data_IF_554576263999
#
_entry.id   IF_554576263999
#
_cell.length_a   1.000
_cell.length_b   1.000
_cell.length_c   1.000
_cell.angle_alpha   90.00
_cell.angle_beta   90.00
_cell.angle_gamma   90.00
#
_symmetry.space_group_name_H-M   'P 1'
#
loop_
_entity.id
_entity.type
_entity.pdbx_description
1 polymer ?
#
# COMPACT_ATOMS: atom_id res chain seq x y z
N UNK A 1 22.87 -24.05 -26.29
CA UNK A 1 21.92 -24.39 -26.66
C UNK A 1 20.46 -22.86 -26.21
N UNK A 2 20.79 -22.03 -27.64
CA UNK A 2 19.56 -20.80 -27.71
C UNK A 2 18.03 -21.79 -27.35
N UNK A 3 17.83 -21.32 -26.19
CA UNK A 3 16.25 -22.19 -26.32
C UNK A 3 15.46 -20.45 -27.03
N UNK A 4 15.01 -21.37 -27.92
CA UNK A 4 14.26 -20.49 -29.49
C UNK A 4 12.52 -19.87 -28.07
N UNK A 5 12.23 -19.01 -27.87
CA UNK A 5 11.17 -18.25 -27.50
C UNK A 5 10.61 -18.47 -28.53
N UNK A 6 9.15 -19.09 -28.10
CA UNK A 6 8.22 -19.62 -29.13
C UNK A 6 7.75 -18.05 -29.33
N UNK A 7 7.35 -17.66 -30.60
CA UNK A 7 7.04 -16.24 -30.95
C UNK A 7 5.70 -15.23 -30.08
N UNK A 8 5.38 -15.80 -28.90
CA UNK A 8 4.10 -15.62 -28.61
C UNK A 8 4.09 -15.82 -26.76
N UNK A 9 5.42 -15.90 -26.53
CA UNK A 9 5.84 -16.15 -24.84
C UNK A 9 5.64 -14.33 -24.21
N UNK A 10 5.10 -14.04 -23.36
CA UNK A 10 4.66 -12.41 -22.79
C UNK A 10 6.13 -12.25 -22.17
N UNK A 11 7.11 -11.62 -22.13
CA UNK A 11 8.00 -10.46 -21.88
C UNK A 11 8.03 -9.07 -21.52
N UNK A 12 8.71 -9.05 -20.13
CA UNK A 12 9.02 -8.22 -19.61
C UNK A 12 9.85 -6.94 -20.25
N UNK A 13 9.63 -6.23 -20.72
CA UNK A 13 10.55 -5.04 -21.41
C UNK A 13 10.88 -4.16 -20.37
N UNK A 14 12.13 -3.31 -20.22
CA UNK A 14 12.03 -2.03 -19.69
C UNK A 14 11.61 -0.83 -20.39
N UNK A 15 10.84 -0.02 -19.91
CA UNK A 15 10.25 1.09 -20.13
C UNK A 15 10.51 2.02 -20.03
N UNK A 16 10.46 3.07 -21.06
CA UNK A 16 11.34 4.44 -20.25
C UNK A 16 10.04 5.81 -19.20
N UNK A 17 10.35 5.82 -18.31
CA UNK A 17 9.49 6.69 -17.36
C UNK A 17 8.81 7.26 -18.02
N UNK A 18 8.99 8.10 -18.66
CA UNK A 18 7.95 9.04 -19.74
C UNK A 18 6.96 8.60 -19.84
N UNK A 19 6.67 7.24 -20.89
CA UNK A 19 5.87 6.98 -20.86
C UNK A 19 5.07 5.41 -20.12
N UNK A 20 5.69 5.39 -19.17
CA UNK A 20 5.13 5.02 -18.05
C UNK A 20 4.17 5.46 -16.67
N UNK A 21 2.98 6.16 -17.35
CA UNK A 21 2.21 6.50 -16.37
C UNK A 21 1.02 5.18 -16.01
N UNK A 22 1.62 4.79 -14.57
CA UNK A 22 0.62 3.91 -13.92
C UNK A 22 -0.80 4.29 -13.68
N UNK A 23 -1.19 3.24 -13.83
CA UNK A 23 -3.05 4.20 -13.37
C UNK A 23 -3.01 3.99 -11.93
N UNK A 24 -2.30 3.07 -11.11
CA UNK A 24 -1.76 2.57 -10.25
C UNK A 24 -0.88 3.56 -9.24
N UNK A 25 -1.36 4.18 -8.48
CA UNK A 25 -0.32 5.58 -7.23
C UNK A 25 0.51 4.52 -7.22
N UNK A 26 0.80 3.59 -6.60
CA UNK A 26 2.06 2.91 -5.89
C UNK A 26 2.81 1.68 -6.81
N UNK A 27 2.77 2.01 -8.33
CA UNK A 27 4.07 2.07 -9.39
C UNK A 27 4.54 3.01 -9.97
N UNK A 28 3.66 4.17 -9.54
CA UNK A 28 4.48 5.56 -10.05
C UNK A 28 5.77 5.84 -9.71
N UNK A 29 6.40 6.56 -10.91
CA UNK A 29 8.04 7.40 -10.10
C UNK A 29 7.73 8.16 -9.06
N UNK A 30 7.02 8.91 -8.86
CA UNK A 30 6.88 10.32 -7.89
C UNK A 30 7.00 9.50 -6.88
N UNK A 31 5.65 8.25 -6.74
CA UNK A 31 5.77 6.95 -5.51
C UNK A 31 7.19 7.26 -4.73
N UNK A 32 7.56 6.31 -5.55
CA UNK A 32 9.21 5.78 -5.52
C UNK A 32 9.83 6.89 -5.04
N UNK A 33 10.11 7.85 -5.81
CA UNK A 33 11.20 9.24 -5.45
C UNK A 33 10.79 9.83 -3.96
N UNK A 34 9.56 9.57 -3.57
CA UNK A 34 9.03 10.34 -2.41
C UNK A 34 9.46 9.33 -1.64
N UNK A 35 8.95 7.82 -1.59
CA UNK A 35 8.90 7.32 -0.26
C UNK A 35 10.62 6.62 -0.10
N UNK A 36 11.50 6.56 -1.57
CA UNK A 36 12.39 5.75 -1.31
C UNK A 36 14.13 7.09 -1.10
N UNK A 37 14.79 6.84 -0.29
CA UNK A 37 15.89 7.45 -0.58
C UNK A 37 17.29 7.12 -1.08
N UNK A 38 17.05 5.61 -1.69
CA UNK A 38 17.97 4.53 -2.15
C UNK A 38 17.27 3.27 -3.00
N UNK A 39 18.41 3.51 -3.92
CA UNK A 39 17.58 2.40 -4.83
C UNK A 39 17.38 2.89 -6.06
N UNK A 40 17.47 1.91 -7.15
CA UNK A 40 16.76 3.02 -8.45
C UNK A 40 15.41 1.95 -9.18
N UNK A 41 14.72 3.06 -9.21
CA UNK A 41 13.12 2.98 -9.90
C UNK A 41 13.53 2.38 -11.24
N UNK A 42 12.60 0.77 -11.43
CA UNK A 42 12.89 0.35 -13.04
C UNK A 42 11.59 -0.10 -13.24
N UNK A 43 11.05 0.97 -14.21
CA UNK A 43 9.54 0.44 -14.47
C UNK A 43 9.65 -0.83 -16.26
N UNK A 44 8.52 -1.88 -16.04
CA UNK A 44 8.78 -2.92 -16.90
C UNK A 44 7.42 -2.62 -17.47
N UNK A 45 7.34 -2.77 -19.19
CA UNK A 45 6.12 -3.50 -19.77
C UNK A 45 5.87 -4.61 -19.98
N UNK A 46 5.10 -5.44 -19.65
CA UNK A 46 4.88 -6.97 -20.14
C UNK A 46 3.55 -6.51 -21.46
N UNK A 47 4.42 -6.75 -23.08
CA UNK A 47 4.07 -7.31 -23.82
C UNK A 47 3.79 -8.81 -24.76
N UNK A 48 2.84 -8.93 -25.68
CA UNK A 48 2.01 -9.59 -25.95
C UNK A 48 1.50 -9.04 -27.64
N UNK A 49 2.08 -9.84 -28.35
CA UNK A 49 1.75 -9.75 -29.77
C UNK A 49 2.13 -8.45 -29.98
N UNK A 50 2.63 -7.89 -29.21
CA UNK A 50 3.50 -6.16 -29.94
C UNK A 50 2.33 -5.52 -29.08
N UNK A 51 1.59 -5.66 -28.02
CA UNK A 51 0.67 -5.08 -27.66
C UNK A 51 1.27 -4.93 -25.99
N UNK A 52 1.13 -3.45 -24.90
CA UNK A 52 1.33 -4.06 -23.20
C UNK A 52 0.37 -4.47 -23.05
N UNK A 53 0.07 -5.64 -22.34
CA UNK A 53 -0.83 -6.23 -21.65
C UNK A 53 -0.65 -6.11 -20.38
N UNK A 54 0.77 -5.73 -19.71
CA UNK A 54 0.74 -5.16 -18.14
C UNK A 54 2.18 -4.07 -17.70
N UNK A 55 1.36 -3.56 -16.56
CA UNK A 55 3.07 -2.93 -16.62
C UNK A 55 3.51 -2.99 -14.85
N UNK A 56 4.51 -2.71 -14.76
CA UNK A 56 5.02 -2.91 -13.07
C UNK A 56 6.53 -2.06 -12.85
N UNK A 57 6.32 -1.92 -11.40
CA UNK A 57 7.60 -1.18 -11.25
C UNK A 57 8.03 -1.79 -10.30
N UNK A 58 9.27 -2.03 -10.20
CA UNK A 58 10.31 -2.49 -9.15
C UNK A 58 11.50 -1.15 -8.83
N UNK A 59 11.28 -1.45 -6.90
CA UNK A 59 13.13 -0.82 -6.44
C UNK A 59 14.01 -1.88 -6.71
N UNK A 60 14.94 -1.74 -7.38
CA UNK A 60 16.79 -2.30 -7.41
C UNK A 60 17.12 -1.90 -6.30
N UNK A 61 17.64 -2.48 -5.70
CA UNK A 61 18.70 -2.62 -4.85
C UNK A 61 19.98 -3.35 -3.86
N UNK A 62 21.21 -3.25 -4.02
CA UNK A 62 22.24 -4.01 -3.14
C UNK A 62 22.10 -3.93 -1.63
N UNK A 63 21.86 -4.90 -0.64
CA UNK A 63 22.07 -5.30 0.26
C UNK A 63 23.54 -5.83 0.52
N UNK A 64 24.26 -5.06 1.58
CA UNK A 64 25.97 -5.18 1.83
C UNK A 64 26.59 -5.19 0.71
N UNK A 65 26.39 -4.45 -0.81
CA UNK A 65 27.10 -4.65 -1.82
C UNK A 65 26.85 -6.02 -2.96
N UNK A 66 26.32 -7.23 -1.95
CA UNK A 66 26.31 -8.35 -2.95
C UNK A 66 25.01 -8.63 -3.11
N UNK A 67 24.15 -8.78 -2.40
CA UNK A 67 22.93 -9.54 -3.03
C UNK A 67 21.79 -8.21 -3.64
N UNK A 68 21.69 -8.29 -4.68
CA UNK A 68 21.29 -7.89 -5.63
C UNK A 68 19.37 -7.80 -5.82
N UNK A 69 18.48 -7.43 -5.30
CA UNK A 69 17.35 -7.32 -4.61
C UNK A 69 16.01 -6.39 -5.83
N UNK A 70 15.47 -7.34 -6.31
CA UNK A 70 13.80 -6.21 -7.12
C UNK A 70 13.09 -6.38 -5.88
N UNK A 71 12.46 -5.33 -5.33
CA UNK A 71 11.31 -4.63 -4.05
C UNK A 71 9.89 -4.65 -5.61
N UNK A 72 9.27 -5.47 -5.70
CA UNK A 72 8.27 -5.28 -6.41
C UNK A 72 7.30 -4.51 -5.74
N UNK A 73 7.37 -2.68 -6.08
CA UNK A 73 6.37 -1.67 -5.48
C UNK A 73 4.66 -2.06 -5.36
N UNK A 74 4.35 -2.91 -6.32
CA UNK A 74 2.55 -3.45 -6.27
C UNK A 74 2.73 -4.06 -7.16
N UNK A 75 1.60 -5.03 -7.02
CA UNK A 75 0.88 -5.85 -8.33
C UNK A 75 1.00 -5.09 -9.46
N UNK A 76 1.36 -6.23 -10.79
CA UNK A 76 1.39 -5.36 -12.05
C UNK A 76 0.19 -4.85 -12.51
N UNK A 77 0.02 -3.59 -12.72
CA UNK A 77 -1.12 -3.18 -13.08
C UNK A 77 -1.61 -4.19 -14.33
N UNK A 78 -2.77 -4.73 -15.12
CA UNK A 78 -2.84 -5.32 -16.11
C UNK A 78 -4.06 -4.67 -16.68
N UNK A 79 -3.55 -4.20 -18.25
CA UNK A 79 -4.16 -3.84 -18.76
C UNK A 79 -4.79 -4.04 -20.11
N UNK A 80 -4.99 -5.63 -20.24
CA UNK A 80 -5.64 -6.62 -20.78
C UNK A 80 -5.94 -7.84 -20.19
N UNK A 81 -7.36 -7.81 -19.68
CA UNK A 81 -7.89 -9.17 -19.09
C UNK A 81 -6.64 -10.60 -19.62
N UNK A 82 -6.96 -10.97 -20.54
CA UNK A 82 -6.79 -11.90 -20.76
C UNK A 82 -5.16 -12.41 -19.79
N UNK A 83 -4.63 -11.57 -19.20
CA UNK A 83 -3.17 -11.77 -19.00
C UNK A 83 -3.65 -11.60 -17.52
N UNK A 84 -2.90 -12.63 -16.61
CA UNK A 84 -3.40 -12.80 -15.06
C UNK A 84 -2.49 -12.29 -14.53
N UNK A 85 -2.69 -11.80 -13.27
CA UNK A 85 -1.60 -11.91 -11.89
C UNK A 85 -0.16 -12.65 -12.16
N UNK A 86 -0.92 -13.96 -11.88
CA UNK A 86 0.21 -15.32 -12.29
C UNK A 86 0.98 -15.26 -12.86
N UNK A 87 0.47 -14.94 -14.57
CA UNK A 87 1.35 -15.23 -15.81
C UNK A 87 2.29 -13.91 -15.88
N UNK A 88 1.66 -13.01 -15.45
CA UNK A 88 2.61 -11.86 -15.10
C UNK A 88 3.86 -12.06 -14.27
N UNK A 89 3.45 -12.58 -12.87
CA UNK A 89 4.52 -12.66 -12.16
C UNK A 89 5.60 -13.53 -12.65
N UNK A 90 4.99 -15.35 -13.32
CA UNK A 90 5.86 -15.79 -13.78
C UNK A 90 6.71 -15.13 -14.71
N UNK A 91 6.71 -14.24 -15.74
CA UNK A 91 7.53 -13.31 -16.58
C UNK A 91 8.12 -12.47 -16.02
N UNK A 92 8.10 -11.89 -14.69
CA UNK A 92 8.70 -11.27 -13.98
C UNK A 92 9.87 -11.77 -12.84
N UNK A 93 9.46 -13.14 -13.18
CA UNK A 93 10.55 -14.29 -12.02
C UNK A 93 11.77 -14.44 -13.26
N UNK A 94 11.05 -15.06 -14.12
CA UNK A 94 11.54 -14.87 -15.78
C UNK A 94 12.94 -14.33 -15.93
N UNK A 95 12.60 -12.71 -15.89
CA UNK A 95 13.13 -11.44 -16.11
C UNK A 95 14.25 -11.33 -15.06
N UNK A 96 13.79 -11.28 -13.92
CA UNK A 96 14.73 -11.19 -13.09
C UNK A 96 15.69 -12.38 -12.69
N UNK A 97 15.85 -13.81 -12.99
CA UNK A 97 16.64 -14.88 -13.55
C UNK A 97 17.39 -14.54 -14.20
N UNK A 98 17.12 -13.62 -15.59
CA UNK A 98 17.96 -13.25 -16.60
C UNK A 98 18.88 -11.87 -16.83
N UNK A 99 18.17 -11.25 -15.39
CA UNK A 99 18.96 -9.95 -15.05
C UNK A 99 19.79 -10.10 -13.36
N UNK A 100 19.94 -11.86 -13.16
CA UNK A 100 20.37 -11.99 -12.62
C UNK A 100 20.72 -11.55 -10.71
N UNK A 101 19.05 -11.32 -10.55
CA UNK A 101 18.79 -11.22 -9.27
C UNK A 101 18.87 -12.00 -8.34
N UNK A 102 19.29 -12.07 -7.01
CA UNK A 102 19.32 -12.78 -5.90
C UNK A 102 18.27 -12.69 -5.24
N UNK A 103 17.40 -11.44 -5.28
CA UNK A 103 16.16 -12.17 -4.00
C UNK A 103 14.73 -11.04 -5.32
N UNK A 104 13.77 -11.85 -5.46
CA UNK A 104 12.49 -10.74 -5.68
C UNK A 104 11.86 -10.94 -4.51
N UNK A 105 10.88 -9.76 -4.16
CA UNK A 105 9.95 -9.89 -3.42
C UNK A 105 9.28 -8.80 -3.38
N UNK A 106 8.28 -8.86 -2.70
CA UNK A 106 6.98 -7.87 -3.00
C UNK A 106 6.50 -7.74 -1.18
N UNK A 107 6.83 -6.95 -0.12
CA UNK A 107 6.66 -7.15 1.25
C UNK A 107 5.67 -5.88 1.88
N UNK A 108 5.53 -5.08 0.71
CA UNK A 108 4.32 -3.75 0.93
C UNK A 108 3.45 -4.09 1.61
N UNK A 109 2.56 -2.94 2.39
CA UNK A 109 1.75 -3.39 3.33
C UNK A 109 0.66 -2.53 2.21
N UNK A 110 0.82 -2.42 1.13
CA UNK A 110 -0.36 -2.46 0.15
C UNK A 110 -0.37 -2.83 -1.06
N UNK A 111 0.79 -4.01 -1.13
CA UNK A 111 0.28 -4.97 -2.16
C UNK A 111 -1.05 -6.14 -1.93
N UNK A 112 -1.53 -5.80 -3.36
CA UNK A 112 -2.48 -6.63 -3.27
C UNK A 112 -2.52 -8.09 -4.51
N UNK A 113 -1.89 -9.50 -3.97
CA UNK A 113 -1.41 -10.81 -5.01
C UNK A 113 -2.56 -11.13 -4.07
N UNK A 114 -3.88 -11.52 -4.72
CA UNK A 114 -4.82 -11.99 -4.54
C UNK A 114 -5.01 -13.62 -5.38
N UNK A 115 -4.71 -13.40 -6.31
CA UNK A 115 -5.28 -14.60 -7.51
C UNK A 115 -4.51 -16.03 -6.88
N UNK A 116 -5.62 -16.94 -6.85
CA UNK A 116 -5.31 -18.54 -6.46
C UNK A 116 -4.02 -18.86 -7.21
N UNK A 117 -4.06 -18.72 -7.91
CA UNK A 117 -2.72 -19.33 -9.04
C UNK A 117 -1.31 -18.83 -8.26
N UNK A 118 -1.25 -17.49 -7.69
CA UNK A 118 -0.06 -17.38 -7.12
C UNK A 118 1.03 -18.28 -6.11
N UNK A 119 0.41 -19.02 -5.60
CA UNK A 119 1.16 -20.05 -4.62
C UNK A 119 1.98 -21.11 -5.89
N UNK A 120 1.21 -21.53 -6.74
CA UNK A 120 2.34 -22.04 -7.25
C UNK A 120 3.44 -21.47 -8.48
N UNK A 121 3.09 -20.20 -8.75
CA UNK A 121 4.11 -19.19 -9.02
C UNK A 121 5.30 -19.09 -8.47
N UNK A 122 4.99 -19.27 -6.80
CA UNK A 122 5.99 -18.53 -5.88
C UNK A 122 6.61 -20.05 -5.26
N UNK A 123 6.46 -20.98 -5.71
CA UNK A 123 6.97 -22.53 -5.53
C UNK A 123 8.83 -22.02 -4.58
N UNK A 124 9.03 -22.35 -3.63
CA UNK A 124 10.40 -21.96 -2.56
C UNK A 124 9.90 -20.98 -1.72
N UNK A 125 9.27 -19.83 -2.20
CA UNK A 125 9.31 -18.54 -1.20
C UNK A 125 8.66 -18.48 -0.26
N UNK A 126 9.05 -17.70 0.58
CA UNK A 126 8.29 -17.33 2.09
C UNK A 126 7.18 -16.76 1.45
N UNK A 127 5.93 -17.07 1.82
CA UNK A 127 4.88 -16.37 2.10
C UNK A 127 4.07 -16.29 3.47
N UNK A 128 3.55 -15.00 3.37
CA UNK A 128 2.81 -14.54 4.28
C UNK A 128 1.45 -13.93 4.10
N UNK A 129 0.45 -14.94 4.81
CA UNK A 129 -0.87 -14.59 4.84
C UNK A 129 -0.87 -12.88 5.31
N UNK A 130 -1.50 -12.29 4.79
CA UNK A 130 -2.11 -11.09 4.75
C UNK A 130 -3.38 -10.33 4.37
N UNK A 131 -3.75 -9.13 4.42
CA UNK A 131 -5.68 -8.81 3.65
C UNK A 131 -5.52 -7.23 4.04
N UNK A 132 -6.64 -6.70 3.53
CA UNK A 132 -7.16 -5.57 3.52
C UNK A 132 -8.43 -5.65 3.65
N UNK A 133 -9.02 -4.22 4.87
CA UNK A 133 -10.58 -3.86 4.16
C UNK A 133 -10.78 -3.10 2.90
N UNK A 134 -11.61 -3.72 1.94
CA UNK A 134 -11.59 -2.31 0.93
C UNK A 134 -13.52 -2.40 0.84
N UNK A 135 -13.64 -1.04 1.29
CA UNK A 135 -15.16 -0.30 0.83
C UNK A 135 -15.09 0.11 -0.49
N UNK A 136 -16.49 -0.57 -1.02
CA UNK A 136 -17.14 -0.02 -1.93
C UNK A 136 -17.54 1.89 -2.20
N UNK A 137 -17.17 2.40 -2.83
CA UNK A 137 -17.82 3.75 -2.39
C UNK A 137 -19.20 4.16 -3.57
N UNK A 138 -19.11 3.18 -4.38
CA UNK A 138 -20.40 3.15 -5.19
C UNK A 138 -21.88 3.94 -4.42
N UNK A 139 -21.72 3.25 -3.36
CA UNK A 139 -22.78 3.59 -2.32
C UNK A 139 -23.67 5.13 -2.19
N UNK A 140 -24.58 5.46 -1.87
CA UNK A 140 -24.49 7.06 -1.70
C UNK A 140 -23.79 7.30 0.32
N UNK A 141 -23.65 8.71 0.35
CA UNK A 141 -23.18 8.45 1.41
C UNK A 141 -23.65 8.16 2.83
N UNK A 142 -25.65 8.27 2.86
CA UNK A 142 -26.55 7.39 3.91
C UNK A 142 -25.92 5.88 3.90
N UNK A 143 -25.67 5.32 2.83
CA UNK A 143 -25.62 3.81 2.64
C UNK A 143 -23.67 3.26 3.09
N UNK A 144 -23.51 4.52 2.79
CA UNK A 144 -21.52 4.25 3.53
C UNK A 144 -21.69 4.48 4.78
N UNK A 145 -22.78 5.31 5.72
CA UNK A 145 -22.58 5.62 6.95
C UNK A 145 -23.15 4.20 7.15
N UNK A 146 -24.39 3.80 7.28
CA UNK A 146 -25.30 2.51 7.36
C UNK A 146 -23.98 1.48 7.50
N UNK A 147 -23.43 1.00 6.10
CA UNK A 147 -22.63 -0.06 6.12
C UNK A 147 -20.91 -0.21 7.34
N UNK A 148 -21.00 1.29 8.09
CA UNK A 148 -19.91 1.26 9.16
C UNK A 148 -20.87 0.39 10.44
N UNK A 149 -19.90 -0.22 11.35
CA UNK A 149 -20.67 -1.01 12.27
C UNK A 149 -21.11 0.07 13.33
N UNK A 150 -21.86 -0.74 14.17
CA UNK A 150 -23.02 0.40 14.88
C UNK A 150 -21.66 0.90 16.35
N UNK A 151 -21.14 0.53 16.35
CA UNK A 151 -19.89 1.30 17.73
C UNK A 151 -19.37 2.27 16.54
N UNK A 152 -18.71 2.29 15.37
CA UNK A 152 -18.46 3.15 14.34
C UNK A 152 -19.93 4.40 14.23
N UNK A 153 -20.79 3.71 14.07
CA UNK A 153 -21.98 5.22 14.13
C UNK A 153 -22.17 5.96 14.89
N UNK A 154 -22.39 5.05 16.50
CA UNK A 154 -22.41 5.75 18.08
C UNK A 154 -21.35 6.72 18.35
N UNK A 155 -20.18 6.54 18.05
CA UNK A 155 -19.19 7.23 17.79
C UNK A 155 -18.93 8.40 17.11
N UNK A 156 -19.62 8.21 15.71
CA UNK A 156 -19.54 9.55 14.88
C UNK A 156 -20.83 10.22 15.36
N UNK A 157 -21.83 10.27 15.91
CA UNK A 157 -22.46 10.79 16.43
C UNK A 157 -22.45 11.71 17.93
N UNK A 158 -21.45 10.60 18.75
CA UNK A 158 -20.88 11.51 19.72
C UNK A 158 -19.63 12.40 19.04
N UNK A 159 -19.31 12.18 18.27
CA UNK A 159 -18.19 13.12 17.85
C UNK A 159 -18.91 14.39 17.04
N UNK A 160 -19.72 14.44 16.65
CA UNK A 160 -20.56 15.46 16.16
C UNK A 160 -21.48 16.02 17.55
N UNK A 161 -21.85 15.08 18.18
CA UNK A 161 -22.28 16.17 19.61
C UNK A 161 -21.40 16.75 20.30
N UNK A 162 -20.51 16.68 20.23
CA UNK A 162 -19.42 17.18 20.89
C UNK A 162 -18.54 18.65 20.27
N UNK A 163 -18.80 18.61 19.02
CA UNK A 163 -18.32 20.12 18.29
C UNK A 163 -17.16 19.64 17.86
N UNK A 164 -16.88 18.15 17.52
CA UNK A 164 -15.56 17.99 16.88
C UNK A 164 -15.90 17.91 15.30
N UNK A 165 -14.77 19.13 14.85
CA UNK A 165 -15.00 20.07 13.25
C UNK A 165 -13.87 19.04 12.82
N UNK A 166 -14.38 18.41 11.46
CA UNK A 166 -13.52 17.77 10.30
C UNK A 166 -13.18 19.23 9.56
N UNK A 167 -11.60 19.22 9.04
CA UNK A 167 -11.39 19.94 7.95
C UNK A 167 -10.72 19.12 6.78
N UNK A 168 -10.46 20.01 5.75
CA UNK A 168 -9.38 19.22 4.49
C UNK A 168 -8.02 19.91 4.83
N UNK A 169 -7.08 18.89 4.82
CA UNK A 169 -5.43 19.14 4.82
C UNK A 169 -5.61 18.95 6.62
N UNK A 170 -4.07 19.40 6.91
CA UNK A 170 -3.94 19.33 8.47
C UNK A 170 -2.11 19.88 8.30
N UNK A 171 -1.78 21.31 8.90
CA UNK A 171 -0.85 21.67 9.08
C UNK A 171 0.39 20.75 9.49
N UNK A 172 1.40 20.54 8.37
CA UNK A 172 2.78 19.97 8.16
C UNK A 172 3.19 19.21 9.57
N UNK A 173 3.48 20.44 10.48
CA UNK A 173 4.02 20.47 11.94
C UNK A 173 3.27 19.73 12.54
N UNK A 174 2.06 20.02 12.97
CA UNK A 174 1.04 19.60 13.42
C UNK A 174 0.89 17.78 13.18
N UNK A 175 0.63 17.58 12.12
CA UNK A 175 0.79 16.04 11.55
C UNK A 175 2.11 15.36 12.21
N UNK A 176 3.15 16.08 11.78
CA UNK A 176 4.39 15.41 12.09
C UNK A 176 4.45 15.14 13.93
N UNK A 177 4.33 16.44 14.65
CA UNK A 177 3.76 15.85 16.26
C UNK A 177 3.13 14.78 16.36
N UNK A 178 1.86 14.70 15.86
CA UNK A 178 0.82 13.83 15.73
C UNK A 178 0.97 12.54 15.70
N UNK A 179 1.75 12.54 14.46
CA UNK A 179 2.35 11.39 13.94
C UNK A 179 3.53 10.58 14.60
N UNK A 180 4.19 11.15 15.83
CA UNK A 180 5.45 11.06 16.52
C UNK A 180 4.51 10.85 18.24
N UNK A 181 3.64 10.96 18.30
CA UNK A 181 2.68 10.56 19.36
C UNK A 181 1.92 9.64 19.47
N UNK A 182 1.36 9.31 18.07
CA UNK A 182 1.11 7.61 17.54
C UNK A 182 1.47 6.45 17.54
N UNK A 183 3.23 6.88 16.87
CA UNK A 183 4.12 5.84 17.34
C UNK A 183 4.75 5.51 18.97
N UNK A 184 4.90 6.48 19.11
CA UNK A 184 5.70 6.85 20.51
C UNK A 184 4.75 5.87 21.45
N UNK A 185 3.10 5.96 21.71
CA UNK A 185 2.51 4.85 22.47
C UNK A 185 2.78 3.85 22.34
N UNK A 186 3.30 3.00 20.92
CA UNK A 186 3.85 1.54 20.48
C UNK A 186 5.19 1.21 21.27
N UNK A 187 5.79 2.18 21.48
CA UNK A 187 7.40 2.38 22.32
C UNK A 187 8.25 2.03 21.18
N UNK A 188 7.69 2.82 20.00
CA UNK A 188 8.61 2.47 18.39
C UNK A 188 8.79 3.79 17.77
N UNK A 189 9.66 4.48 17.51
CA UNK A 189 9.98 5.42 16.38
C UNK A 189 9.45 5.45 15.02
N UNK A 190 9.52 6.61 14.51
CA UNK A 190 8.44 6.13 12.87
C UNK A 190 9.51 5.29 11.81
N UNK A 191 8.75 4.63 11.23
CA UNK A 191 9.63 3.59 10.29
C UNK A 191 10.07 4.88 9.26
N UNK A 192 10.37 6.23 9.32
CA UNK A 192 10.46 7.33 8.17
C UNK A 192 10.57 8.35 8.46
N UNK A 193 11.87 9.78 8.10
CA UNK A 193 11.86 10.76 8.78
C UNK A 193 10.68 12.05 8.73
N UNK A 194 10.87 12.93 8.86
CA UNK A 194 10.17 13.83 9.25
C UNK A 194 10.08 14.28 7.26
N UNK A 195 10.60 14.95 6.87
CA UNK A 195 11.47 15.38 5.45
C UNK A 195 10.21 14.88 4.58
N UNK A 196 9.68 13.10 4.89
CA UNK A 196 9.67 12.38 4.12
C UNK A 196 7.73 12.78 4.00
N UNK A 197 7.29 13.24 5.74
CA UNK A 197 6.11 13.75 5.65
C UNK A 197 5.64 14.84 5.19
N UNK A 198 6.85 15.96 5.32
CA UNK A 198 7.20 17.29 4.59
C UNK A 198 6.91 17.24 3.22
N UNK A 199 7.61 15.91 2.46
CA UNK A 199 7.11 16.07 1.03
C UNK A 199 6.01 15.52 0.50
N UNK A 200 5.48 14.04 1.13
CA UNK A 200 4.38 13.54 1.34
C UNK A 200 2.78 15.00 1.32
N UNK A 201 3.11 15.76 2.05
CA UNK A 201 2.10 16.87 2.21
C UNK A 201 2.20 17.78 1.20
N UNK A 202 3.15 18.12 1.04
CA UNK A 202 3.46 19.67 0.18
C UNK A 202 3.80 19.09 -1.27
N UNK A 203 3.26 17.86 -1.73
CA UNK A 203 4.37 17.65 -3.07
C UNK A 203 2.92 17.95 -3.98
N UNK A 204 3.13 18.88 -4.75
CA UNK A 204 2.43 19.60 -6.11
C UNK A 204 2.09 18.25 -6.77
N UNK A 205 0.42 18.61 -6.87
CA UNK A 205 0.07 17.78 -7.87
C UNK A 205 -0.16 15.78 -7.57
N UNK A 206 0.05 15.62 -6.57
CA UNK A 206 0.23 14.52 -5.33
C UNK A 206 -1.37 14.05 -5.43
N UNK A 207 -2.54 13.47 -5.87
CA UNK A 207 -4.11 12.87 -5.69
C UNK A 207 -3.76 12.36 -4.56
N UNK A 208 -3.83 13.58 -3.18
CA UNK A 208 -4.42 12.75 -2.29
C UNK A 208 -5.62 13.86 -1.41
N UNK A 209 -6.30 12.69 -0.74
CA UNK A 209 -7.31 13.41 0.31
C UNK A 209 -6.69 13.39 1.82
N UNK A 210 -6.29 14.64 2.52
CA UNK A 210 -5.70 15.00 3.47
C UNK A 210 -7.14 15.48 4.88
N UNK A 211 -7.10 14.77 5.49
CA UNK A 211 -8.27 15.15 6.65
C UNK A 211 -7.92 15.44 7.90
N UNK A 212 -8.53 16.37 8.66
CA UNK A 212 -7.95 16.54 10.15
C UNK A 212 -9.46 16.72 10.79
N UNK A 213 -9.44 16.24 11.95
CA UNK A 213 -10.27 16.16 13.45
C UNK A 213 -9.64 17.34 14.37
N UNK A 214 -10.83 18.34 14.29
CA UNK A 214 -10.09 19.40 15.48
C UNK A 214 -10.77 19.11 16.62
N UNK A 215 -10.96 19.59 17.78
CA UNK A 215 -11.90 19.82 19.23
C UNK A 215 -11.35 21.39 19.66
N UNK A 216 -11.96 22.32 20.04
CA UNK A 216 -11.36 23.18 20.46
C UNK A 216 -10.28 23.95 20.52
N UNK A 217 -10.02 23.96 18.90
CA UNK A 217 -8.85 24.55 18.07
C UNK A 217 -7.89 23.45 18.30
N UNK A 218 -7.93 22.60 19.01
CA UNK A 218 -6.54 21.06 18.88
C UNK A 218 -6.81 19.58 18.27
N UNK A 219 -5.70 19.69 17.56
CA UNK A 219 -5.84 18.61 16.86
C UNK A 219 -6.21 17.36 17.23
N UNK A 220 -6.89 16.36 16.93
CA UNK A 220 -7.30 15.02 17.93
C UNK A 220 -6.95 14.03 16.75
N UNK A 221 -7.04 14.16 15.30
CA UNK A 221 -6.42 12.41 14.41
C UNK A 221 -6.71 13.71 13.58
N UNK A 222 -5.82 13.00 12.21
CA UNK A 222 -5.53 13.25 10.76
C UNK A 222 -5.39 12.13 10.09
N UNK A 223 -5.86 12.11 8.79
CA UNK A 223 -5.64 10.81 7.43
C UNK A 223 -4.89 11.58 6.31
N UNK A 224 -4.00 10.73 5.92
CA UNK A 224 -3.50 11.04 4.22
C UNK A 224 -4.08 9.95 3.50
N UNK A 225 -4.54 10.06 2.37
CA UNK A 225 -4.89 8.99 1.80
C UNK A 225 -4.35 9.37 0.10
N UNK A 226 -3.26 9.15 0.06
CA UNK A 226 -3.25 9.10 -1.86
C UNK A 226 -4.44 8.58 -2.33
N UNK A 227 -4.56 8.43 -3.83
CA UNK A 227 -5.48 7.80 -4.74
C UNK A 227 -5.02 7.87 -6.10
N UNK A 228 -5.66 7.04 -6.80
CA UNK A 228 -5.55 6.86 -8.33
C UNK A 228 -7.17 7.09 -8.79
N UNK A 229 -7.93 6.62 -10.31
CA UNK A 229 -8.71 6.39 -10.46
C UNK A 229 -9.89 5.55 -10.05
N UNK A 230 -8.69 4.34 -9.46
CA UNK A 230 -9.22 3.20 -9.06
C UNK A 230 -9.61 2.79 -7.31
N UNK A 231 -8.55 3.73 -7.03
CA UNK A 231 -8.42 3.06 -5.34
C UNK A 231 -7.79 4.29 -4.37
N UNK A 232 -7.89 4.56 -3.62
CA UNK A 232 -7.96 5.92 -2.45
C UNK A 232 -7.13 4.40 -1.43
N UNK A 233 -5.86 5.19 -1.14
CA UNK A 233 -5.16 4.34 -0.03
C UNK A 233 -5.09 5.00 1.31
N UNK A 234 -5.33 4.27 2.11
CA UNK A 234 -4.96 4.73 3.85
C UNK A 234 -3.93 4.53 3.93
N UNK A 235 -3.13 5.80 3.77
CA UNK A 235 -1.40 5.99 3.87
C UNK A 235 -0.65 5.75 5.45
N UNK A 236 -1.30 7.06 5.52
CA UNK A 236 -0.50 7.31 7.15
C UNK A 236 -2.20 7.96 7.75
N UNK A 237 -2.83 7.26 8.92
CA UNK A 237 -3.62 8.12 10.11
C UNK A 237 -2.30 7.94 11.53
N UNK A 238 -3.18 9.13 11.93
CA UNK A 238 -2.45 9.45 13.65
C UNK A 238 -3.86 10.26 14.35
N UNK A 239 -3.20 9.71 15.64
CA UNK A 239 -4.59 10.33 16.35
C UNK A 239 -3.31 10.91 18.06
N UNK A 240 -4.14 11.28 18.65
CA UNK A 240 -3.45 11.62 20.04
C UNK A 240 -3.86 10.52 20.96
N UNK A 241 -2.99 10.44 22.07
CA UNK A 241 -2.94 9.05 22.93
C UNK A 241 -4.55 8.97 23.38
N UNK A 242 -5.43 9.98 23.81
CA UNK A 242 -6.58 10.17 23.79
C UNK A 242 -7.21 10.92 23.23
N UNK A 243 -7.53 10.48 21.98
CA UNK A 243 -8.40 11.71 20.86
C UNK A 243 -9.71 11.92 21.58
N UNK A 244 -9.93 13.29 21.18
CA UNK A 244 -11.58 13.38 21.30
C UNK A 244 -12.83 12.26 20.80
N UNK A 245 -13.66 12.04 21.48
CA UNK A 245 -13.93 10.73 21.32
C UNK A 245 -15.14 10.47 20.06
N UNK A 246 -14.65 9.56 19.08
CA UNK A 246 -15.54 9.48 17.61
C UNK A 246 -14.28 10.24 16.57
N UNK A 247 -13.55 11.03 17.28
CA UNK A 247 -12.66 11.90 16.07
C UNK A 247 -11.60 11.11 14.86
N UNK A 248 -11.26 10.23 15.49
CA UNK A 248 -10.81 9.11 14.31
C UNK A 248 -11.83 8.49 13.48
N UNK A 249 -12.88 8.36 13.73
CA UNK A 249 -14.05 7.93 12.98
C UNK A 249 -14.29 8.81 12.06
N UNK A 250 -14.91 10.31 12.71
CA UNK A 250 -15.03 11.53 11.83
C UNK A 250 -14.00 11.47 10.87
N UNK A 251 -12.96 11.17 10.66
CA UNK A 251 -12.11 11.54 10.00
C UNK A 251 -12.35 10.59 8.70
N UNK A 252 -12.71 9.25 8.86
CA UNK A 252 -12.72 8.33 8.13
C UNK A 252 -14.09 8.33 6.99
N UNK A 253 -14.93 8.82 8.25
CA UNK A 253 -15.86 8.76 7.51
C UNK A 253 -15.61 10.24 6.10
N UNK A 254 -15.17 11.23 6.94
CA UNK A 254 -14.64 12.24 5.73
C UNK A 254 -14.08 11.64 4.57
N UNK A 255 -12.90 11.00 4.94
CA UNK A 255 -12.11 10.30 3.52
C UNK A 255 -13.38 9.75 2.79
N UNK A 256 -14.19 8.56 3.65
CA UNK A 256 -15.27 7.94 2.47
C UNK A 256 -15.51 8.92 1.54
N UNK A 257 -16.07 10.07 1.76
CA UNK A 257 -16.79 11.15 1.15
C UNK A 257 -16.32 11.76 0.26
N UNK A 258 -15.34 12.21 0.53
CA UNK A 258 -13.96 13.03 -0.28
C UNK A 258 -13.52 12.26 -1.64
N UNK A 259 -12.66 11.07 -1.32
CA UNK A 259 -12.25 10.01 -2.26
C UNK A 259 -13.91 9.96 -3.35
N UNK A 260 -15.03 9.69 -2.59
CA UNK A 260 -16.45 9.72 -3.86
C UNK A 260 -16.37 11.10 -4.22
N UNK A 261 -16.64 12.03 -3.87
CA UNK A 261 -16.29 12.92 -4.79
C UNK A 261 -15.45 13.56 -5.58
N UNK A 262 -14.01 12.54 -5.55
CA UNK A 262 -13.43 12.35 -6.36
C UNK A 262 -13.46 11.54 -7.48
N UNK A 263 -14.55 10.97 -7.40
CA UNK A 263 -14.81 9.67 -7.98
C UNK A 263 -13.82 8.98 -8.12
N UNK A 264 -13.68 8.26 -6.98
CA UNK A 264 -12.56 7.17 -6.75
C UNK A 264 -13.51 5.70 -6.66
N UNK A 265 -13.54 4.98 -7.35
CA UNK A 265 -14.11 3.73 -6.99
C UNK A 265 -14.17 2.79 -5.54
N UNK A 266 -12.92 2.89 -5.02
CA UNK A 266 -12.73 1.86 -3.55
C UNK A 266 -11.92 2.64 -2.44
N UNK A 267 -12.03 2.40 -1.43
CA UNK A 267 -11.21 3.10 -0.39
C UNK A 267 -10.69 1.65 0.17
N UNK A 268 -8.98 1.23 0.08
CA UNK A 268 -8.74 0.38 1.29
C UNK A 268 -7.66 1.00 1.70
N UNK A 269 -8.30 0.62 2.94
CA UNK A 269 -7.76 0.49 4.51
C UNK A 269 -6.73 0.27 5.02
N UNK A 270 -5.76 -0.02 3.89
CA UNK A 270 -3.93 -0.74 4.36
C UNK A 270 -4.45 -1.85 4.95
N UNK A 271 -2.91 -2.36 5.04
CA UNK A 271 -2.84 -4.02 5.54
C UNK A 271 -3.06 -4.17 6.50
N UNK A 272 -4.12 -5.42 6.81
CA UNK A 272 -4.29 -6.11 8.37
C UNK A 272 -4.13 -7.59 8.44
N UNK A 273 -3.62 -7.73 9.41
CA UNK A 273 -3.61 -9.16 9.66
C UNK A 273 -4.54 -9.98 10.44
N UNK A 274 -5.44 -11.10 10.12
CA UNK A 274 -6.59 -11.15 10.32
C UNK A 274 -5.88 -12.32 11.87
N UNK A 275 -4.85 -13.27 11.73
CA UNK A 275 -4.31 -13.40 12.71
C UNK A 275 -3.09 -13.13 13.80
N UNK A 276 -3.05 -12.91 14.65
CA UNK A 276 -1.97 -11.99 15.26
C UNK A 276 -2.14 -12.98 16.79
N UNK A 277 -0.87 -12.51 17.75
CA UNK A 277 -1.17 -12.71 19.24
C UNK A 277 -0.84 -10.69 19.61
N UNK A 278 -0.07 -10.11 18.42
CA UNK A 278 -0.14 -8.66 18.84
C UNK A 278 -1.95 -8.25 19.05
N UNK A 279 -2.01 -7.69 20.54
CA UNK A 279 -3.22 -6.90 20.93
C UNK A 279 -3.31 -5.61 19.93
N UNK A 280 -2.06 -4.95 19.53
CA UNK A 280 -2.18 -3.68 18.99
C UNK A 280 -2.38 -4.02 17.26
N UNK A 281 -2.25 -4.65 16.89
CA UNK A 281 -2.60 -5.37 15.03
C UNK A 281 -4.16 -6.04 15.50
N UNK A 282 -4.57 -6.91 16.81
CA UNK A 282 -5.55 -7.22 16.58
C UNK A 282 -7.10 -5.66 16.83
N UNK A 283 -5.93 -4.71 17.43
CA UNK A 283 -6.65 -3.31 17.25
C UNK A 283 -7.10 -2.71 15.95
N UNK A 284 -5.98 -2.62 15.32
CA UNK A 284 -5.69 -2.47 13.81
C UNK A 284 -6.66 -3.31 13.20
N UNK A 285 -6.73 -3.91 13.38
CA UNK A 285 -7.58 -4.97 12.54
C UNK A 285 -9.51 -5.19 13.15
N UNK A 286 -9.78 -4.84 14.45
CA UNK A 286 -11.13 -4.36 14.39
C UNK A 286 -11.50 -3.09 14.03
N UNK A 287 -10.68 -1.71 14.30
CA UNK A 287 -10.61 -0.65 13.70
C UNK A 287 -11.07 -0.37 12.49
N UNK A 288 -10.12 -1.21 11.27
CA UNK A 288 -10.30 -1.25 10.13
C UNK A 288 -11.96 -2.23 9.91
N UNK A 289 -12.11 -3.23 10.48
CA UNK A 289 -13.55 -4.18 10.02
C UNK A 289 -14.26 -3.47 10.51
N UNK A 290 -14.41 -2.05 11.12
CA UNK A 290 -15.21 -1.51 11.68
C UNK A 290 -16.05 -0.19 11.31
N UNK A 291 -14.93 0.44 9.99
CA UNK A 291 -15.13 1.35 9.50
C UNK A 291 -15.80 1.04 7.93
N UNK A 292 -16.14 -0.59 7.56
CA UNK A 292 -16.76 -1.20 7.01
C UNK A 292 -15.90 -1.79 5.72
N UNK A 293 -16.52 -2.28 4.25
CA UNK A 293 -16.01 -2.88 3.58
C UNK A 293 -15.61 -4.61 3.52
N UNK A 294 -15.13 -4.99 2.79
CA UNK A 294 -15.14 -6.27 2.44
C UNK A 294 -13.18 -6.45 2.93
N UNK A 295 -13.51 -7.86 3.60
CA UNK A 295 -11.92 -8.53 3.90
C UNK A 295 -11.65 -8.45 2.77
N UNK A 296 -10.32 -8.43 1.65
CA UNK A 296 -9.48 -8.99 0.48
C UNK A 296 -8.37 -9.58 1.01
N UNK A 297 -8.08 -10.93 1.06
CA UNK A 297 -7.06 -12.06 1.51
C UNK A 297 -6.39 -11.56 0.14
N UNK A 298 -5.09 -11.51 0.86
CA UNK A 298 -3.90 -11.21 -0.04
C UNK A 298 -2.52 -11.88 0.92
N UNK A 299 -1.29 -12.02 -0.23
CA UNK A 299 -0.47 -12.66 0.56
C UNK A 299 0.59 -11.44 -0.06
N UNK A 300 1.76 -11.29 0.78
CA UNK A 300 3.50 -10.37 0.80
C UNK A 300 4.09 -12.45 0.82
N UNK A 301 5.49 -11.87 -0.43
CA UNK A 301 6.25 -13.24 -0.44
C UNK A 301 7.86 -12.25 -0.27
N UNK A 302 8.35 -13.24 -0.34
CA UNK A 302 9.41 -13.55 -0.48
C UNK A 302 10.59 -14.72 -1.78
N UNK A 303 11.18 -14.29 -2.71
CA UNK A 303 11.24 -15.21 -3.89
C UNK A 303 12.73 -15.29 -3.78
N UNK A 304 13.82 -16.25 -3.23
CA UNK A 304 14.91 -16.40 -3.22
C UNK A 304 15.69 -17.02 -4.78
N UNK A 305 15.86 -16.31 -5.65
CA UNK A 305 16.49 -16.92 -6.72
C UNK A 305 17.52 -17.05 -7.01
N UNK A 306 18.64 -16.94 -6.15
CA UNK A 306 19.98 -17.56 -6.20
C UNK A 306 20.40 -18.13 -4.46
N UNK A 307 21.08 -18.59 -4.34
CA UNK A 307 21.89 -19.64 -3.10
C UNK A 307 22.71 -17.99 -2.36
N UNK A 308 22.80 -17.17 -2.99
CA UNK A 308 23.09 -16.04 -2.65
C UNK A 308 21.55 -15.05 -1.53
N UNK A 309 20.62 -14.91 -2.30
CA UNK A 309 19.44 -14.71 -2.19
C UNK A 309 18.61 -15.52 -1.29
N UNK A 310 19.12 -17.00 -0.78
CA UNK A 310 18.72 -18.05 0.21
C UNK A 310 19.60 -17.45 1.59
N UNK A 311 20.79 -17.19 1.68
CA UNK A 311 21.58 -16.93 2.61
C UNK A 311 21.40 -15.71 3.18
N UNK A 312 21.07 -14.76 2.22
CA UNK A 312 20.37 -13.00 2.59
C UNK A 312 19.31 -13.30 3.34
N UNK A 313 18.39 -14.16 3.24
CA UNK A 313 16.99 -14.00 3.82
C UNK A 313 16.93 -14.80 5.17
N UNK A 314 17.91 -16.17 4.92
CA UNK A 314 17.70 -16.47 6.53
C UNK A 314 19.04 -15.56 7.48
N UNK A 315 19.89 -14.82 7.25
CA UNK A 315 20.67 -13.85 7.76
C UNK A 315 19.82 -12.71 8.53
N UNK A 316 18.95 -12.51 7.99
CA UNK A 316 17.66 -11.08 7.43
C UNK A 316 16.83 -11.81 8.78
N UNK A 317 16.22 -12.92 8.99
CA UNK A 317 15.61 -13.83 10.00
C UNK A 317 16.43 -13.98 11.28
N UNK A 318 17.54 -14.13 11.58
CA UNK A 318 17.49 -14.27 12.56
C UNK A 318 18.26 -13.19 13.30
N UNK A 319 18.52 -11.84 12.32
CA UNK A 319 18.50 -10.58 13.24
C UNK A 319 17.15 -9.98 13.20
N UNK A 320 15.60 -10.69 13.20
CA UNK A 320 14.47 -10.01 13.44
C UNK A 320 13.99 -8.31 12.97
N UNK A 321 14.77 -8.29 11.49
CA UNK A 321 15.02 -7.33 10.72
C UNK A 321 13.72 -7.82 8.92
N UNK A 322 12.89 -9.13 9.62
CA UNK A 322 12.10 -9.65 8.80
C UNK A 322 11.10 -9.87 9.23
#
# INVERSE_FOLDING_TARGET
MTLNATPNTPEWTPAEPATFEPERFFLSRRWFELKHTQGHYRPFVLSSGGEVTARVAVREVRTAGLVRRWEVLAEPALVDARVTQAEALSALIRRARADRVDLLESFSNMARWTEPGLPEVLEGAQIEAFGTYVVDLAPDDAQLRASMHSEHRRLLRKAEAAGVEVRDGVPTSAFIDLMDETYGRGGKDRPFDSDYLVRLLEAPGLDCVTVSAWLDGQLEAAAVVPFDRERGYFLHGASRTQPAQGATIAVQAAVLARLKAHGVARYDLGGARRETDDERLKGIFRFKQRVGGVFEDCVRWRLPLSTLGRHGLSVAQRLGRV
#
